data_IF_845585044360
#
_entry.id   IF_845585044360
#
_cell.length_a   1.000
_cell.length_b   1.000
_cell.length_c   1.000
_cell.angle_alpha   90.00
_cell.angle_beta   90.00
_cell.angle_gamma   90.00
#
_symmetry.space_group_name_H-M   'P 1'
#
loop_
_entity.id
_entity.type
_entity.pdbx_description
1 polymer ?
#
# COMPACT_ATOMS: atom_id res chain seq x y z
N UNK A 1 -0.55 -21.53 -11.90
CA UNK A 1 0.31 -20.66 -11.60
C UNK A 1 1.19 -20.34 -12.96
N UNK A 2 0.65 -18.80 -13.36
CA UNK A 2 1.78 -18.33 -14.58
C UNK A 2 2.61 -17.26 -13.52
N UNK A 3 3.46 -17.32 -14.78
CA UNK A 3 4.49 -16.24 -14.04
C UNK A 3 4.73 -15.49 -15.53
N UNK A 4 4.64 -14.24 -15.37
CA UNK A 4 5.22 -12.78 -16.10
C UNK A 4 5.95 -11.94 -16.16
N UNK A 5 6.68 -11.96 -17.60
CA UNK A 5 7.88 -11.05 -16.90
C UNK A 5 7.29 -9.37 -17.28
N UNK A 6 7.54 -8.13 -16.39
CA UNK A 6 6.92 -7.09 -16.64
C UNK A 6 8.74 -6.65 -16.41
N UNK A 7 8.71 -5.11 -17.00
CA UNK A 7 9.81 -4.01 -17.17
C UNK A 7 9.16 -2.49 -16.27
N UNK A 8 9.91 -2.21 -15.57
CA UNK A 8 9.58 -1.26 -15.00
C UNK A 8 9.77 0.40 -15.39
N UNK A 9 9.36 1.27 -15.17
CA UNK A 9 10.25 2.37 -15.66
C UNK A 9 10.90 2.60 -15.34
N UNK A 10 11.56 2.07 -14.28
CA UNK A 10 13.04 2.35 -14.56
C UNK A 10 14.13 1.79 -15.26
N UNK A 11 13.40 0.75 -15.91
CA UNK A 11 14.00 -0.28 -16.77
C UNK A 11 14.90 -1.58 -15.45
N UNK A 12 13.91 -1.96 -14.73
CA UNK A 12 14.40 -2.65 -14.01
C UNK A 12 13.61 -3.94 -14.16
N UNK A 13 14.07 -5.06 -14.58
CA UNK A 13 13.25 -6.27 -15.34
C UNK A 13 12.88 -6.83 -13.70
N UNK A 14 11.23 -7.47 -13.68
CA UNK A 14 10.95 -8.39 -12.56
C UNK A 14 9.70 -9.35 -13.60
N UNK A 15 9.75 -10.42 -12.02
CA UNK A 15 8.77 -11.24 -12.85
C UNK A 15 7.63 -10.86 -11.62
N UNK A 16 6.44 -11.38 -12.45
CA UNK A 16 5.05 -11.02 -11.46
C UNK A 16 4.65 -13.29 -11.32
N UNK A 17 4.28 -13.29 -10.41
CA UNK A 17 4.10 -14.52 -10.04
C UNK A 17 2.14 -14.54 -9.96
N UNK A 18 1.34 -15.05 -10.61
CA UNK A 18 -0.06 -15.05 -10.88
C UNK A 18 -0.65 -16.51 -10.87
N UNK A 19 -2.00 -16.50 -10.26
CA UNK A 19 -2.52 -17.36 -9.83
C UNK A 19 -3.99 -17.14 -11.01
N UNK A 20 -4.55 -17.61 -11.43
CA UNK A 20 -5.90 -17.40 -12.35
C UNK A 20 -6.25 -15.74 -12.10
N UNK A 21 -5.10 -15.35 -13.16
CA UNK A 21 -4.86 -13.81 -13.62
C UNK A 21 -4.62 -13.01 -12.44
N UNK A 22 -5.08 -13.76 -10.78
CA UNK A 22 -4.71 -12.40 -9.64
C UNK A 22 -2.99 -12.98 -9.68
N UNK A 23 -2.09 -11.42 -9.22
CA UNK A 23 -1.11 -11.00 -9.17
C UNK A 23 -1.40 -11.34 -8.05
N UNK A 24 -0.03 -12.03 -6.99
CA UNK A 24 -0.18 -12.50 -6.00
C UNK A 24 1.58 -12.22 -5.11
N UNK A 25 2.42 -12.02 -5.83
CA UNK A 25 3.95 -12.11 -5.58
C UNK A 25 4.43 -11.58 -6.76
N UNK A 26 5.25 -10.10 -6.33
CA UNK A 26 6.16 -9.89 -7.88
C UNK A 26 7.54 -10.08 -7.20
N UNK A 27 8.71 -10.08 -8.14
CA UNK A 27 10.33 -10.42 -7.66
C UNK A 27 10.73 -9.09 -8.46
N UNK A 28 11.85 -8.15 -7.89
CA UNK A 28 12.35 -7.28 -8.47
C UNK A 28 13.16 -7.11 -7.62
N UNK A 29 14.42 -7.08 -8.40
CA UNK A 29 15.98 -7.26 -7.80
C UNK A 29 16.22 -8.56 -7.29
N UNK A 30 15.77 -9.50 -7.48
CA UNK A 30 15.71 -10.81 -6.78
C UNK A 30 15.09 -11.06 -5.30
N UNK A 31 14.29 -10.27 -5.02
CA UNK A 31 13.72 -9.95 -4.38
C UNK A 31 12.05 -10.34 -4.42
N UNK A 32 10.92 -11.00 -3.38
CA UNK A 32 10.26 -11.40 -3.70
C UNK A 32 9.11 -10.12 -2.92
N UNK A 33 8.34 -9.53 -3.48
CA UNK A 33 7.27 -9.01 -2.16
C UNK A 33 6.16 -9.38 -2.90
N UNK A 34 5.10 -9.25 -1.73
CA UNK A 34 3.62 -9.10 -1.98
C UNK A 34 3.19 -8.07 -2.67
N UNK A 35 1.65 -8.41 -3.38
CA UNK A 35 0.88 -7.53 -3.77
C UNK A 35 -0.10 -6.94 -2.62
N UNK A 36 -0.67 -5.92 -3.20
CA UNK A 36 -1.73 -5.39 -2.16
C UNK A 36 -2.95 -6.70 -1.98
N UNK A 37 -3.13 -7.28 -3.12
CA UNK A 37 -3.70 -8.74 -3.16
C UNK A 37 -3.68 -9.78 -2.26
N UNK A 38 -2.06 -10.18 -2.14
CA UNK A 38 -2.05 -11.13 -0.94
C UNK A 38 -2.14 -10.33 0.30
N UNK A 39 -1.48 -9.23 0.65
CA UNK A 39 -1.86 -8.60 1.95
C UNK A 39 -3.66 -8.61 2.34
N UNK A 40 -4.01 -8.19 1.29
CA UNK A 40 -6.07 -8.23 1.33
C UNK A 40 -6.32 -9.24 2.30
N UNK A 41 -5.60 -10.36 1.97
CA UNK A 41 -5.87 -11.96 2.61
C UNK A 41 -5.12 -12.05 3.40
N UNK A 42 -3.68 -11.73 4.07
CA UNK A 42 -3.05 -11.85 5.10
C UNK A 42 -1.87 -10.42 5.32
N UNK A 43 -2.55 -9.92 6.00
CA UNK A 43 -2.33 -8.62 6.41
C UNK A 43 -1.20 -8.50 7.24
N UNK A 44 -1.18 -9.83 8.22
CA UNK A 44 0.13 -9.61 8.95
C UNK A 44 1.30 -9.95 8.59
N UNK A 45 1.16 -10.26 7.10
CA UNK A 45 3.04 -10.83 7.16
C UNK A 45 3.66 -9.64 7.13
N UNK A 46 3.26 -8.45 6.63
CA UNK A 46 3.99 -7.08 6.81
C UNK A 46 3.84 -6.07 7.94
N UNK A 47 4.65 -5.41 8.49
CA UNK A 47 4.34 -4.11 9.09
C UNK A 47 3.54 -3.33 8.73
N UNK A 48 2.58 -2.47 8.80
CA UNK A 48 1.34 -1.42 8.58
C UNK A 48 2.13 -0.42 8.72
N UNK A 49 2.25 0.59 7.46
CA UNK A 49 1.95 2.42 8.52
C UNK A 49 0.70 2.94 7.85
N UNK A 50 0.49 3.38 8.91
CA UNK A 50 -1.41 4.21 8.53
C UNK A 50 -0.97 5.77 8.40
N UNK A 51 -1.89 5.93 7.15
CA UNK A 51 -1.77 7.82 6.64
C UNK A 51 -3.09 8.08 6.96
N UNK A 52 -3.31 9.53 6.22
CA UNK A 52 -4.16 10.46 6.19
C UNK A 52 -4.79 10.11 5.16
N UNK A 53 -6.47 10.00 4.49
CA UNK A 53 -6.52 9.55 3.54
C UNK A 53 -5.98 11.34 2.19
N UNK A 54 -5.48 12.25 2.88
CA UNK A 54 -5.32 13.38 2.04
C UNK A 54 -3.85 13.16 1.07
N UNK A 55 -3.15 12.01 1.84
CA UNK A 55 -1.89 11.36 1.32
C UNK A 55 -1.59 10.12 0.00
N UNK A 56 -2.77 9.85 0.30
CA UNK A 56 -3.13 8.78 -0.92
C UNK A 56 -3.20 9.81 -2.33
N UNK A 57 -3.88 10.92 -2.58
CA UNK A 57 -3.83 11.29 -3.29
C UNK A 57 -2.64 11.86 -4.61
N UNK A 58 -1.57 11.66 -3.71
CA UNK A 58 -0.31 12.07 -3.62
C UNK A 58 0.64 10.44 -3.69
N UNK A 59 -0.04 9.55 -3.50
CA UNK A 59 0.87 8.32 -3.89
C UNK A 59 0.19 7.88 -5.26
N UNK A 60 -1.02 8.16 -5.51
CA UNK A 60 -1.84 7.41 -6.52
C UNK A 60 -1.31 8.44 -7.85
N UNK A 61 -0.65 9.71 -7.50
CA UNK A 61 0.56 10.27 -8.47
C UNK A 61 1.73 9.98 -8.89
N UNK A 62 1.99 8.91 -7.87
CA UNK A 62 3.23 8.45 -8.21
C UNK A 62 4.75 8.54 -7.42
N UNK A 63 4.33 9.59 -6.37
CA UNK A 63 4.97 9.85 -5.25
C UNK A 63 5.20 8.68 -4.05
N UNK A 64 6.22 9.07 -3.52
CA UNK A 64 6.78 8.41 -2.05
C UNK A 64 6.28 8.69 -0.85
N UNK A 65 6.07 8.34 -0.20
CA UNK A 65 5.36 7.99 1.31
C UNK A 65 6.37 8.87 2.12
N UNK A 66 6.52 10.44 2.68
CA UNK A 66 6.91 11.21 3.38
C UNK A 66 7.00 10.94 4.59
N UNK A 67 7.62 11.25 5.63
CA UNK A 67 7.36 10.75 7.20
C UNK A 67 6.14 11.80 7.71
N UNK A 68 5.93 12.92 7.19
CA UNK A 68 4.31 13.88 7.98
C UNK A 68 3.30 13.14 7.27
N UNK A 69 3.44 12.29 6.28
CA UNK A 69 2.25 11.44 5.83
C UNK A 69 2.00 10.47 6.84
N UNK A 70 3.10 10.15 7.67
CA UNK A 70 2.41 8.86 8.91
C UNK A 70 1.72 9.50 10.01
N UNK A 71 1.02 8.72 10.61
CA UNK A 71 0.18 8.61 11.51
C UNK A 71 1.07 8.21 12.79
N UNK A 72 0.62 8.92 13.55
CA UNK A 72 1.36 8.69 14.94
C UNK A 72 1.11 8.68 16.15
N UNK A 73 0.60 7.43 16.60
CA UNK A 73 -0.24 7.08 18.26
C UNK A 73 0.03 8.10 19.03
N UNK A 74 0.12 9.49 19.33
CA UNK A 74 0.76 9.61 20.41
C UNK A 74 1.85 10.46 19.73
N UNK A 75 2.81 10.82 20.80
CA UNK A 75 4.06 11.70 21.18
C UNK A 75 4.95 11.31 20.19
N UNK A 76 6.33 11.75 19.29
CA UNK A 76 7.11 11.35 18.70
C UNK A 76 8.34 10.58 19.79
N UNK A 77 8.08 9.42 19.73
CA UNK A 77 8.65 8.48 20.29
C UNK A 77 10.00 7.45 19.68
N UNK A 78 10.87 6.86 20.26
CA UNK A 78 11.63 6.28 19.69
C UNK A 78 11.21 4.67 18.74
N UNK A 79 10.11 4.08 19.68
CA UNK A 79 9.31 3.14 18.67
C UNK A 79 8.50 3.66 18.12
N UNK A 80 7.89 4.67 17.54
CA UNK A 80 6.35 5.53 17.14
C UNK A 80 6.92 4.76 15.83
N UNK A 81 7.92 4.14 14.88
CA UNK A 81 7.59 3.87 13.28
C UNK A 81 8.30 1.91 13.77
N UNK A 82 7.86 1.36 15.21
CA UNK A 82 7.85 -0.10 15.21
C UNK A 82 9.75 -0.08 14.99
N UNK A 83 10.10 -1.21 14.67
CA UNK A 83 11.56 -1.93 14.50
C UNK A 83 11.73 -2.07 13.08
N UNK A 84 11.87 -1.00 12.21
CA UNK A 84 12.32 -1.57 11.14
C UNK A 84 13.52 -1.25 10.58
N UNK A 85 13.79 -2.22 9.93
CA UNK A 85 15.35 -1.71 9.34
C UNK A 85 15.19 -0.91 7.67
N UNK A 86 16.21 -0.25 7.30
CA UNK A 86 15.90 0.43 5.76
C UNK A 86 16.00 -1.00 5.17
N UNK A 87 15.29 -0.64 4.09
CA UNK A 87 14.86 -1.43 3.34
C UNK A 87 14.19 -2.71 3.33
N UNK A 88 13.26 -2.88 4.19
CA UNK A 88 12.57 -4.11 4.58
C UNK A 88 10.90 -3.62 4.09
N UNK A 89 10.14 -4.57 3.54
CA UNK A 89 8.84 -4.48 2.98
C UNK A 89 7.98 -3.90 4.16
N UNK A 90 7.12 -3.16 3.79
CA UNK A 90 6.58 -2.38 4.62
C UNK A 90 4.89 -2.27 3.45
N UNK A 91 3.93 -2.20 4.35
CA UNK A 91 2.20 -2.15 4.19
C UNK A 91 2.21 -0.82 4.39
N UNK A 92 1.21 0.22 3.39
CA UNK A 92 0.22 1.43 3.88
C UNK A 92 -1.11 1.29 4.13
N UNK A 93 -1.58 1.72 4.63
CA UNK A 93 -2.78 1.12 5.17
C UNK A 93 -3.29 2.83 5.36
N UNK A 94 -4.54 3.58 5.55
CA UNK A 94 -5.53 4.29 5.64
C UNK A 94 -6.25 4.62 7.28
N UNK A 95 -6.49 5.48 7.76
CA UNK A 95 -7.26 5.60 9.07
C UNK A 95 -8.21 5.62 8.50
N UNK A 96 -9.19 4.96 7.37
CA UNK A 96 -10.58 4.60 7.40
C UNK A 96 -10.27 3.12 7.01
N UNK A 97 -9.51 2.41 6.57
CA UNK A 97 -9.43 1.55 6.29
C UNK A 97 -8.23 0.73 6.53
N UNK A 98 -8.34 -0.59 7.32
CA UNK A 98 -7.11 -1.37 7.59
C UNK A 98 -6.16 -2.34 6.03
N UNK A 99 -7.22 -2.38 5.37
CA UNK A 99 -7.03 -2.70 4.62
C UNK A 99 -5.29 -2.60 3.40
N UNK A 100 -4.52 -3.05 3.48
CA UNK A 100 -3.37 -2.27 2.36
C UNK A 100 -3.77 -1.63 1.37
N UNK A 101 -3.27 -0.30 1.09
CA UNK A 101 -3.22 0.15 -0.66
C UNK A 101 -1.90 0.72 -1.18
N UNK A 102 -1.32 0.11 -0.49
CA UNK A 102 -0.01 0.11 -0.96
C UNK A 102 1.57 -0.53 -0.27
N UNK A 103 2.32 -1.11 -0.99
CA UNK A 103 3.45 -2.09 -0.72
C UNK A 103 4.74 -0.92 -0.97
N UNK A 104 5.79 -1.04 -0.36
CA UNK A 104 6.92 -0.31 -0.21
C UNK A 104 8.29 -0.96 0.32
N UNK A 105 9.25 -0.26 -0.04
CA UNK A 105 10.30 -0.18 1.36
C UNK A 105 10.75 1.00 1.91
N UNK A 106 10.98 0.62 3.04
CA UNK A 106 11.56 1.88 3.98
C UNK A 106 12.75 2.24 3.56
N UNK A 107 12.94 3.42 3.41
CA UNK A 107 14.14 4.37 2.92
C UNK A 107 14.87 4.58 4.17
N UNK A 108 14.56 4.47 5.10
CA UNK A 108 15.22 5.15 6.58
C UNK A 108 14.59 3.60 7.70
N UNK A 109 15.74 3.36 8.85
CA UNK A 109 15.22 2.70 9.57
C UNK A 109 14.62 3.54 10.68
N UNK A 110 13.70 2.91 11.34
CA UNK A 110 12.56 3.14 12.35
C UNK A 110 13.65 4.16 13.63
N UNK A 111 14.82 3.93 13.71
CA UNK A 111 15.58 5.20 14.74
C UNK A 111 16.10 6.70 13.70
N UNK A 112 16.26 6.35 11.94
CA UNK A 112 16.80 7.47 11.30
C UNK A 112 15.27 8.02 10.82
N UNK A 113 14.01 7.39 11.10
CA UNK A 113 12.48 8.13 11.22
C UNK A 113 12.62 8.83 11.98
N UNK A 114 12.86 8.51 13.53
CA UNK A 114 12.72 8.79 14.36
C UNK A 114 13.45 10.37 14.41
N UNK A 115 15.19 10.22 14.27
CA UNK A 115 15.90 11.36 14.29
C UNK A 115 15.51 12.45 13.48
N UNK A 116 14.87 11.69 12.29
CA UNK A 116 14.42 12.94 11.16
C UNK A 116 13.48 14.33 11.23
N UNK A 117 13.04 13.37 12.69
CA UNK A 117 11.48 14.36 13.03
C UNK A 117 10.57 14.76 12.06
N UNK A 118 9.96 13.59 11.35
CA UNK A 118 9.14 13.54 10.84
C UNK A 118 9.10 14.39 9.30
N UNK A 119 10.59 14.57 8.73
CA UNK A 119 11.42 14.82 7.88
C UNK A 119 11.99 14.29 6.40
N UNK A 120 11.95 14.12 5.31
CA UNK A 120 12.10 13.07 4.33
C UNK A 120 11.17 12.14 3.91
N UNK A 121 12.04 11.40 3.11
CA UNK A 121 10.96 10.46 2.82
C UNK A 121 10.91 9.32 3.81
N UNK A 122 9.88 8.16 4.13
CA UNK A 122 9.92 7.14 4.87
C UNK A 122 9.81 5.80 4.72
N UNK A 123 9.06 5.86 3.31
CA UNK A 123 9.32 4.56 2.30
C UNK A 123 8.99 4.59 0.64
N UNK A 124 9.52 3.98 -0.09
CA UNK A 124 9.96 4.20 -1.11
C UNK A 124 8.17 3.50 -1.62
N UNK A 125 7.65 3.30 -2.38
CA UNK A 125 6.62 2.92 -3.01
C UNK A 125 7.15 2.07 -4.27
N UNK A 126 6.24 0.65 -3.91
CA UNK A 126 6.77 -0.31 -5.02
C UNK A 126 5.33 -0.54 -6.01
N UNK A 127 4.33 -1.14 -5.03
CA UNK A 127 3.03 -1.40 -5.90
C UNK A 127 1.69 -0.34 -5.18
N UNK A 128 1.15 -0.18 -5.94
CA UNK A 128 -0.41 1.03 -5.46
C UNK A 128 -1.53 0.44 -5.94
N UNK A 129 -3.00 0.32 -5.24
CA UNK A 129 -3.98 0.16 -5.57
C UNK A 129 -4.62 0.99 -6.67
N UNK A 130 -4.65 0.53 -8.13
CA UNK A 130 -4.85 1.83 -8.84
C UNK A 130 -3.90 1.61 -10.34
N UNK A 131 -2.48 1.01 -9.92
CA UNK A 131 -1.42 1.27 -10.89
C UNK A 131 -1.81 -0.22 -11.56
N UNK A 132 -0.20 -0.11 -12.88
CA UNK A 132 -0.64 -0.97 -14.10
C UNK A 132 -0.85 -2.17 -13.79
N UNK A 133 0.16 -2.42 -12.44
CA UNK A 133 0.13 -4.17 -12.08
C UNK A 133 -1.12 -4.23 -11.75
N UNK A 134 -1.55 -3.81 -10.73
CA UNK A 134 -3.12 -4.03 -10.02
C UNK A 134 -4.15 -4.20 -10.98
N UNK A 135 -3.88 -3.55 -12.23
CA UNK A 135 -4.85 -3.30 -13.16
C UNK A 135 -4.67 -4.75 -13.80
N UNK A 136 -3.90 -5.15 -14.11
CA UNK A 136 -3.40 -6.47 -14.72
C UNK A 136 -4.17 -7.61 -13.89
N UNK A 137 -4.78 -7.65 -12.90
CA UNK A 137 -5.13 -8.43 -12.08
C UNK A 137 -7.19 -8.29 -12.33
N UNK A 138 -7.95 -9.10 -11.81
CA UNK A 138 -9.00 -9.05 -11.28
C UNK A 138 -9.54 -7.43 -11.09
N UNK A 139 -9.25 -6.51 -10.67
CA UNK A 139 -9.14 -5.35 -10.50
C UNK A 139 -10.47 -5.18 -9.10
N UNK A 140 -10.21 -6.32 -8.61
CA UNK A 140 -11.06 -6.59 -7.41
C UNK A 140 -11.41 -5.31 -6.12
N UNK A 141 -12.58 -5.25 -5.24
CA UNK A 141 -12.59 -3.82 -5.05
C UNK A 141 -12.37 -4.07 -3.28
N UNK A 142 -11.33 -2.99 -2.68
CA UNK A 142 -10.34 -2.90 -1.63
C UNK A 142 -11.90 -3.28 -0.52
N UNK A 143 -11.29 -4.62 0.05
CA UNK A 143 -11.96 -4.91 1.30
C UNK A 143 -12.36 -4.41 2.30
N UNK A 144 -13.36 -4.18 2.69
CA UNK A 144 -13.65 -3.19 4.14
C UNK A 144 -13.20 -4.01 5.42
N UNK A 145 -11.85 -3.74 5.82
CA UNK A 145 -11.45 -4.66 7.04
C UNK A 145 -11.77 -3.80 8.07
N UNK A 146 -12.40 -2.85 8.24
CA UNK A 146 -12.59 -2.15 9.41
C UNK A 146 -11.13 -0.66 9.65
N UNK A 147 -11.70 -0.03 10.57
CA UNK A 147 -10.42 1.13 10.57
C UNK A 147 -9.50 0.48 11.83
N UNK A 148 -8.05 0.71 11.12
CA UNK A 148 -6.85 0.30 12.28
C UNK A 148 -7.04 0.68 13.50
N UNK A 149 -6.54 0.03 14.48
CA UNK A 149 -6.62 -0.02 15.93
C UNK A 149 -6.06 1.22 16.65
N UNK A 150 -7.03 2.16 17.24
CA UNK A 150 -7.12 3.58 17.39
C UNK A 150 -7.69 4.32 16.85
N UNK A 151 -8.39 4.44 15.79
CA UNK A 151 -8.73 5.20 14.46
C UNK A 151 -10.26 4.34 14.66
N UNK A 152 -11.04 3.87 15.65
CA UNK A 152 -12.34 3.76 15.63
C UNK A 152 -13.05 4.75 15.41
N UNK A 153 -14.11 5.07 14.20
CA UNK A 153 -14.74 5.85 14.31
C UNK A 153 -16.28 5.69 14.78
N UNK A 154 -16.57 6.42 15.88
CA UNK A 154 -17.98 6.23 16.27
C UNK A 154 -18.96 6.50 14.96
N UNK A 155 -19.74 5.54 14.28
CA UNK A 155 -20.80 5.39 13.51
C UNK A 155 -21.72 6.18 14.15
N UNK A 156 -22.07 7.90 14.29
CA UNK A 156 -23.27 8.39 14.77
C UNK A 156 -24.21 7.96 13.70
N UNK A 157 -25.00 6.90 14.03
CA UNK A 157 -26.46 6.55 13.12
C UNK A 157 -27.34 7.22 14.07
N UNK A 158 -27.44 8.80 13.56
CA UNK A 158 -28.20 9.63 13.95
C UNK A 158 -29.04 9.99 12.88
N UNK A 159 -29.84 9.72 12.02
CA UNK A 159 -30.37 11.12 11.22
C UNK A 159 -31.96 10.23 10.62
N UNK A 160 -32.88 11.12 10.83
CA UNK A 160 -34.00 11.30 10.55
C UNK A 160 -35.18 9.99 11.24
N UNK A 161 -36.50 9.75 11.39
CA UNK A 161 -36.93 11.54 11.33
C UNK A 161 -37.65 11.43 12.83
N UNK A 162 -39.18 12.20 13.85
CA UNK A 162 -39.63 12.86 13.27
C UNK A 162 -39.78 14.14 14.34
N UNK A 163 -40.34 15.22 14.11
CA UNK A 163 -40.60 16.14 15.30
C UNK A 163 -41.65 16.10 16.43
N UNK A 164 -41.77 16.80 17.26
CA UNK A 164 -42.78 17.17 17.76
C UNK A 164 -42.34 18.15 18.93
N UNK A 165 -43.33 19.18 18.97
CA UNK A 165 -42.70 20.24 20.20
C UNK A 165 -42.85 20.31 21.96
N UNK A 166 -42.14 20.87 22.25
CA UNK A 166 -41.80 22.59 23.05
C UNK A 166 -43.39 22.55 23.85
N UNK A 167 -43.02 23.15 25.31
CA UNK A 167 -41.80 23.91 26.16
C UNK A 167 -41.63 23.44 27.75
N UNK A 168 -40.47 24.34 28.10
CA UNK A 168 -40.96 25.02 29.32
C UNK A 168 -40.26 24.88 30.62
N UNK A 169 -38.98 25.62 31.64
CA UNK A 169 -39.25 25.67 32.99
C UNK A 169 -38.26 25.36 33.74
N UNK A 170 -37.52 26.71 33.70
CA UNK A 170 -36.97 26.91 35.12
C UNK A 170 -35.78 26.75 35.82
N UNK A 171 -34.53 27.60 36.50
CA UNK A 171 -33.75 27.94 36.71
C UNK A 171 -33.57 26.57 38.07
N UNK A 172 -32.33 26.16 38.29
CA UNK A 172 -31.00 26.71 39.31
C UNK A 172 -30.18 26.00 39.24
N UNK A 173 -29.11 27.06 39.60
CA UNK A 173 -27.57 27.04 40.48
C UNK A 173 -27.64 26.37 41.29
N UNK A 174 -26.54 25.62 41.36
CA UNK A 174 -25.82 25.10 42.42
C UNK A 174 -24.31 24.69 41.92
N UNK A 175 -23.21 25.80 42.50
CA UNK A 175 -22.13 25.64 42.74
C UNK A 175 -22.10 24.47 44.31
N UNK A 176 -20.99 23.19 43.98
CA UNK A 176 -20.03 22.89 45.66
C UNK A 176 -18.79 22.31 45.13
N UNK A 177 -17.40 22.86 45.33
CA UNK A 177 -16.19 22.35 45.45
C UNK A 177 -16.22 21.44 46.85
N UNK A 178 -15.42 20.13 46.78
CA UNK A 178 -14.31 20.29 47.99
C UNK A 178 -14.11 18.89 47.72
N UNK A 179 -12.61 18.67 47.78
CA UNK A 179 -12.03 17.74 48.94
C UNK A 179 -11.96 16.14 49.21
N UNK A 180 -11.67 15.57 48.92
CA UNK A 180 -9.91 15.22 49.43
C UNK A 180 -9.94 13.62 49.31
N UNK A 181 -8.79 13.57 49.18
CA UNK A 181 -7.89 12.22 49.89
C UNK A 181 -7.93 10.36 49.07
N UNK A 182 -6.93 9.51 49.30
CA UNK A 182 -6.31 8.96 48.73
C UNK A 182 -6.93 7.51 49.63
N UNK A 183 -6.51 6.23 48.88
CA UNK A 183 -5.55 5.05 49.62
C UNK A 183 -6.40 3.58 48.57
N UNK A 184 -5.03 3.62 48.07
CA UNK A 184 -4.80 1.62 48.12
C UNK A 184 -5.18 0.87 47.87
N UNK A 185 -4.61 0.22 46.88
CA UNK A 185 -4.08 -1.55 46.51
C UNK A 185 -5.72 -2.52 46.62
N UNK A 186 -5.52 -2.95 45.65
CA UNK A 186 -5.73 -4.58 45.26
C UNK A 186 -5.00 -5.00 44.25
N UNK A 187 -4.28 -6.01 44.78
CA UNK A 187 -3.23 -6.79 43.68
C UNK A 187 -4.15 -8.23 43.42
N UNK A 188 -4.08 -8.35 42.28
CA UNK A 188 -4.82 -9.63 41.76
C UNK A 188 -3.41 -10.26 41.06
N UNK A 189 -2.98 -11.47 41.25
CA UNK A 189 -2.35 -11.90 40.42
C UNK A 189 -3.26 -13.08 39.76
N UNK A 190 -2.69 -13.47 38.67
CA UNK A 190 -3.14 -14.87 38.34
C UNK A 190 -1.73 -15.57 37.86
N UNK A 191 -1.24 -16.53 38.76
CA UNK A 191 -0.58 -17.71 37.89
C UNK A 191 -1.39 -18.87 37.35
N UNK A 192 -0.41 -19.19 36.34
CA UNK A 192 -0.46 -20.33 35.55
C UNK A 192 -2.08 -20.94 35.47
N UNK A 193 -2.15 -21.69 33.88
CA UNK A 193 -3.39 -22.53 33.07
C UNK A 193 -2.31 -22.63 32.10
N UNK A 194 -1.97 -23.60 31.87
CA UNK A 194 -1.24 -24.03 30.69
C UNK A 194 -2.66 -24.06 29.47
N UNK A 195 -2.48 -23.84 28.55
CA UNK A 195 -3.90 -24.45 27.40
C UNK A 195 -3.84 -23.66 26.17
N UNK A 196 -3.06 -24.41 25.37
CA UNK A 196 -3.94 -24.56 23.88
C UNK A 196 -4.55 -23.09 23.97
N UNK A 197 -3.78 -22.13 22.74
CA UNK A 197 -4.64 -21.48 21.96
C UNK A 197 -3.94 -20.60 20.76
N UNK A 198 -3.53 -21.65 20.34
CA UNK A 198 -3.43 -21.78 18.52
C UNK A 198 -4.87 -22.10 18.51
N UNK A 199 -5.59 -21.41 16.95
CA UNK A 199 -6.74 -21.35 16.54
C UNK A 199 -7.66 -20.79 17.13
N UNK A 200 -7.50 -19.64 16.47
CA UNK A 200 -8.84 -18.12 16.44
C UNK A 200 -8.22 -16.90 15.85
N UNK A 201 -8.26 -17.29 14.41
CA UNK A 201 -8.29 -15.72 13.53
C UNK A 201 -8.14 -16.34 12.12
N UNK A 202 -8.84 -17.24 11.83
CA UNK A 202 -8.99 -17.67 10.59
C UNK A 202 -10.12 -18.29 9.30
N UNK A 203 -11.04 -17.49 9.57
CA UNK A 203 -12.73 -17.45 8.76
C UNK A 203 -13.01 -16.68 8.03
N UNK A 204 -12.58 -15.49 7.72
CA UNK A 204 -12.55 -14.30 6.84
C UNK A 204 -11.95 -13.58 6.05
N UNK A 205 -10.69 -14.00 6.16
CA UNK A 205 -9.93 -12.89 5.07
C UNK A 205 -9.06 -14.23 4.21
N UNK A 206 -9.20 -15.56 4.63
CA UNK A 206 -8.61 -16.71 3.36
C UNK A 206 -9.80 -16.44 2.14
N UNK A 207 -10.52 -16.17 2.21
CA UNK A 207 -11.75 -16.18 1.62
C UNK A 207 -11.77 -15.31 0.39
N UNK A 208 -11.51 -13.90 -0.03
CA UNK A 208 -11.25 -13.40 -1.09
C UNK A 208 -10.56 -14.20 -1.96
N UNK A 209 -8.86 -14.58 -1.85
CA UNK A 209 -8.27 -15.25 -3.31
C UNK A 209 -8.93 -16.25 -3.15
N UNK A 210 -9.67 -17.28 -2.13
CA UNK A 210 -9.69 -18.64 -2.44
C UNK A 210 -11.68 -18.57 -3.10
N UNK A 211 -12.14 -17.14 -3.27
CA UNK A 211 -13.41 -17.19 -3.59
C UNK A 211 -13.42 -16.70 -5.11
N UNK A 212 -12.32 -16.11 -5.79
CA UNK A 212 -11.36 -15.41 -6.81
C UNK A 212 -11.48 -16.95 -7.51
N UNK A 213 -10.31 -17.95 -6.92
CA UNK A 213 -10.16 -19.38 -6.96
C UNK A 213 -11.43 -19.94 -7.50
N UNK A 214 -12.46 -19.99 -7.06
CA UNK A 214 -13.60 -20.69 -6.86
C UNK A 214 -14.68 -20.01 -8.14
N UNK A 215 -14.54 -19.02 -8.35
CA UNK A 215 -15.65 -17.91 -9.20
C UNK A 215 -14.89 -17.98 -10.43
N UNK A 216 -13.62 -17.92 -10.82
CA UNK A 216 -13.02 -18.55 -12.26
C UNK A 216 -13.42 -19.97 -13.06
N UNK A 217 -14.03 -20.83 -11.96
CA UNK A 217 -14.35 -22.35 -12.38
C UNK A 217 -15.67 -22.34 -13.05
N UNK A 218 -16.54 -21.10 -13.28
CA UNK A 218 -17.96 -20.84 -13.84
C UNK A 218 -17.84 -20.33 -15.19
N UNK A 219 -16.88 -19.73 -16.16
CA UNK A 219 -16.89 -19.25 -17.41
C UNK A 219 -15.79 -19.30 -18.27
N UNK A 220 -16.32 -20.52 -19.21
CA UNK A 220 -15.37 -20.77 -20.81
C UNK A 220 -14.47 -19.73 -21.02
N UNK A 221 -13.02 -19.81 -21.59
CA UNK A 221 -12.66 -19.91 -22.54
C UNK A 221 -12.49 -18.08 -23.63
N UNK A 222 -12.12 -17.33 -23.30
CA UNK A 222 -11.86 -16.37 -24.51
C UNK A 222 -10.06 -16.27 -24.03
N UNK A 223 -9.32 -16.18 -25.29
CA UNK A 223 -8.41 -16.29 -25.38
C UNK A 223 -8.55 -14.33 -25.78
N UNK A 224 -7.76 -13.79 -25.01
CA UNK A 224 -7.04 -12.55 -25.48
C UNK A 224 -5.76 -12.71 -26.39
N UNK A 225 -5.62 -13.03 -27.08
CA UNK A 225 -4.07 -12.27 -28.13
C UNK A 225 -3.74 -11.24 -27.35
N UNK A 226 -2.58 -11.30 -26.81
CA UNK A 226 -1.62 -9.25 -26.79
C UNK A 226 -0.95 -9.84 -27.38
N UNK A 227 -0.90 -8.49 -28.19
CA UNK A 227 -0.30 -8.01 -29.24
C UNK A 227 1.02 -8.18 -29.51
N UNK A 228 1.72 -9.14 -30.39
CA UNK A 228 3.12 -9.41 -30.86
C UNK A 228 2.95 -7.69 -31.85
N UNK A 229 3.76 -6.79 -30.71
CA UNK A 229 5.10 -5.89 -31.81
C UNK A 229 5.65 -6.52 -32.30
N UNK A 230 5.61 -7.06 -33.65
CA UNK A 230 6.62 -7.10 -34.05
C UNK A 230 7.16 -6.20 -35.46
N UNK A 231 8.61 -5.42 -34.97
CA UNK A 231 8.74 -5.05 -35.86
C UNK A 231 9.94 -5.42 -36.61
N UNK A 232 9.78 -6.03 -37.60
CA UNK A 232 10.65 -6.50 -38.95
C UNK A 232 11.75 -5.57 -39.47
N UNK A 233 13.08 -5.55 -39.76
CA UNK A 233 13.80 -4.62 -39.86
C UNK A 233 14.08 -4.59 -41.10
N UNK A 234 13.79 -2.93 -41.81
CA UNK A 234 13.98 -2.96 -43.31
C UNK A 234 15.70 -2.45 -42.93
N UNK A 235 16.21 -3.79 -44.17
CA UNK A 235 17.58 -3.80 -44.85
C UNK A 235 17.46 -2.97 -46.02
N UNK A 236 17.86 -2.21 -46.89
CA UNK A 236 18.29 -1.57 -48.02
C UNK A 236 19.99 -1.04 -47.83
N UNK A 237 20.12 -2.43 -48.94
CA UNK A 237 21.52 -1.71 -49.36
C UNK A 237 21.43 -1.04 -50.93
N UNK A 238 22.35 -0.67 -50.73
CA UNK A 238 23.11 0.24 -52.14
C UNK A 238 24.25 0.51 -52.02
N UNK A 239 24.76 -0.27 -52.82
CA UNK A 239 26.48 0.13 -52.99
C UNK A 239 26.37 0.36 -54.15
N UNK A 240 27.11 1.44 -54.29
CA UNK A 240 27.59 1.93 -55.38
C UNK A 240 29.33 2.35 -55.48
N UNK A 241 30.33 1.94 -56.17
CA UNK A 241 31.66 2.04 -55.88
C UNK A 241 32.30 3.49 -56.91
N UNK A 242 33.66 3.89 -56.83
CA UNK A 242 33.68 5.48 -56.76
C UNK A 242 34.49 5.90 -58.33
N UNK A 243 34.26 7.32 -58.41
CA UNK A 243 35.11 7.66 -59.45
C UNK A 243 35.95 9.28 -58.80
N UNK A 244 37.49 8.85 -58.98
CA UNK A 244 38.54 9.58 -59.41
C UNK A 244 38.28 11.33 -58.73
N UNK A 245 39.08 12.03 -58.19
CA UNK A 245 40.21 12.83 -57.73
C UNK A 245 39.95 13.90 -59.54
N UNK A 246 39.76 15.17 -58.82
CA UNK A 246 40.59 15.88 -59.92
C UNK A 246 41.35 17.26 -58.97
N UNK A 247 42.47 17.60 -58.94
CA UNK A 247 42.55 18.70 -58.63
C UNK A 247 43.00 19.88 -59.53
N UNK A 248 42.31 21.18 -58.81
CA UNK A 248 42.91 22.50 -59.33
C UNK A 248 42.34 23.68 -58.52
N UNK A 249 43.88 24.58 -58.13
CA UNK A 249 43.56 25.65 -57.21
C UNK A 249 43.58 26.94 -58.26
N UNK A 250 43.76 28.47 -57.90
CA UNK A 250 42.98 29.45 -58.93
C UNK A 250 41.76 30.03 -58.63
N UNK A 251 41.20 30.95 -58.44
CA UNK A 251 41.76 32.36 -58.28
C UNK A 251 41.27 33.47 -57.18
N UNK A 252 42.26 34.68 -56.84
CA UNK A 252 42.90 35.77 -56.99
C UNK A 252 41.75 36.94 -57.32
N UNK A 253 42.14 37.80 -56.31
CA UNK A 253 40.89 39.52 -56.29
C UNK A 253 39.88 39.28 -55.50
N UNK A 254 40.15 40.74 -54.79
CA UNK A 254 41.04 41.72 -54.21
C UNK A 254 40.69 42.03 -52.81
#
# INVERSE_FOLDING_TARGET
>A
MSAIKIITNGGDLGIVYCVQKLPLIFELEQKMYPTVYMLWSFPSILPSFTIWPQVYDRLSAGADLMLPGIVLKGQLHVKAYGNLQKGEAVAVNMTTNKAPVAVGLTALSSFDMYMAAQRGKAVKILHLVGDELWSYGTKLTIPELGPPPGYEVEVDVTSAAVGDNVPAGTESTRRVESDSVSESAMLILPGDLEGNAVESLCDNTTDLVLNVIAADKSEDLHVQEVQECVGTPEEDTDTEEPSELDVNPQESMD
#
